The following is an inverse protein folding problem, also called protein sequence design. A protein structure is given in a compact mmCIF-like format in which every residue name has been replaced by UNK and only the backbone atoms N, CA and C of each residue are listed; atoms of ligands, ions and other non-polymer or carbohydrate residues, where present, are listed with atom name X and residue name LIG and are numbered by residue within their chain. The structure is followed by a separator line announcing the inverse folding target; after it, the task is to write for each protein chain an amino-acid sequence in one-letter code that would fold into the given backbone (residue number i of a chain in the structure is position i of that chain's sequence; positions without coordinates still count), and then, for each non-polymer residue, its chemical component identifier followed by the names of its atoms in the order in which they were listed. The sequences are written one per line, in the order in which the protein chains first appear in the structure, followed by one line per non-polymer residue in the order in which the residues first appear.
data_IF_456895527592
#
_entry.id   IF_456895527592
#
_cell.length_a   1.000
_cell.length_b   1.000
_cell.length_c   1.000
_cell.angle_alpha   90.00
_cell.angle_beta   90.00
_cell.angle_gamma   90.00
#
_symmetry.space_group_name_H-M   'P 1'
#
loop_
_entity.id
_entity.type
_entity.pdbx_description
1 polymer ?
#
# COMPACT_ATOMS: atom_id res chain seq x y z
N UNK A 1 -26.62 -0.86 -9.19
CA UNK A 1 -25.00 -0.84 -8.87
C UNK A 1 -24.46 0.63 -8.94
N UNK A 2 -24.41 1.29 -9.56
CA UNK A 2 -24.01 2.90 -9.36
C UNK A 2 -24.05 3.50 -8.31
N UNK A 3 -25.42 3.50 -7.37
CA UNK A 3 -26.38 3.97 -6.41
C UNK A 3 -25.05 3.58 -5.17
N UNK A 4 -24.60 1.81 -5.39
CA UNK A 4 -24.10 1.19 -4.36
C UNK A 4 -22.53 1.54 -4.35
N UNK A 5 -21.84 1.58 -5.61
CA UNK A 5 -20.72 2.08 -5.62
C UNK A 5 -20.41 3.28 -5.50
N UNK A 6 -21.18 4.50 -5.59
CA UNK A 6 -20.80 6.09 -5.43
C UNK A 6 -21.53 5.71 -4.04
N UNK A 7 -22.10 5.01 -2.95
CA UNK A 7 -22.28 5.05 -1.42
C UNK A 7 -20.84 4.69 -0.99
N UNK A 8 -20.52 3.78 -1.47
CA UNK A 8 -19.17 2.83 -1.08
C UNK A 8 -17.96 4.02 -1.20
N UNK A 9 -17.94 4.72 -1.72
CA UNK A 9 -16.80 5.67 -2.51
C UNK A 9 -16.79 6.96 -1.36
N UNK A 10 -18.40 7.31 -1.11
CA UNK A 10 -18.22 8.18 0.18
C UNK A 10 -17.78 7.42 1.71
N UNK A 11 -17.03 8.60 2.07
CA UNK A 11 -16.07 7.75 2.99
C UNK A 11 -15.23 7.25 3.27
N UNK A 12 -14.66 6.35 1.84
CA UNK A 12 -14.17 4.97 1.54
C UNK A 12 -12.36 5.98 1.75
N UNK A 13 -11.44 5.16 2.18
CA UNK A 13 -9.88 5.27 1.97
C UNK A 13 -8.86 4.53 0.52
N UNK A 14 -8.26 5.18 0.22
CA UNK A 14 -7.32 4.68 -1.07
C UNK A 14 -5.85 4.36 -0.06
N UNK A 15 -5.21 3.54 0.44
CA UNK A 15 -3.81 3.95 1.01
C UNK A 15 -2.56 3.81 0.18
N UNK A 16 -2.81 3.64 -1.48
CA UNK A 16 -1.69 3.25 -2.40
C UNK A 16 -2.01 3.94 -3.61
N UNK A 17 -2.11 5.50 -3.73
CA UNK A 17 -1.90 6.16 -4.51
C UNK A 17 -0.53 6.99 -4.83
N UNK A 18 -0.34 7.28 -6.35
CA UNK A 18 0.79 8.14 -6.81
C UNK A 18 0.73 9.18 -7.24
N UNK A 19 1.31 10.69 -6.71
CA UNK A 19 1.47 11.70 -7.37
C UNK A 19 2.29 12.95 -7.72
N UNK A 20 2.27 13.70 -8.43
CA UNK A 20 3.75 14.73 -8.94
C UNK A 20 3.86 15.48 -7.20
N UNK A 21 5.06 15.78 -7.14
CA UNK A 21 6.25 15.36 -8.29
C UNK A 21 6.69 13.97 -7.40
N UNK A 22 7.36 13.18 -8.81
CA UNK A 22 7.39 12.09 -8.79
C UNK A 22 8.93 12.62 -10.06
N UNK A 23 9.75 11.68 -10.32
CA UNK A 23 10.77 11.45 -11.57
C UNK A 23 10.04 10.25 -12.55
N UNK A 24 9.01 9.97 -12.19
CA UNK A 24 7.94 9.57 -12.95
C UNK A 24 6.97 10.55 -13.68
N UNK A 25 6.36 10.22 -14.70
CA UNK A 25 5.01 10.90 -15.09
C UNK A 25 3.61 10.73 -14.08
N UNK A 26 3.40 11.62 -13.96
CA UNK A 26 1.94 11.10 -12.86
C UNK A 26 0.95 11.96 -13.61
N UNK A 27 -0.29 11.46 -12.94
CA UNK A 27 -1.29 11.91 -13.62
C UNK A 27 -1.69 13.76 -13.31
N UNK A 28 -1.72 13.40 -12.18
CA UNK A 28 -1.74 14.66 -11.24
C UNK A 28 -0.80 15.10 -10.41
N UNK A 29 -0.33 15.94 -9.36
CA UNK A 29 0.15 16.63 -8.42
C UNK A 29 -0.74 16.01 -7.15
N UNK A 30 -0.22 16.12 -6.05
CA UNK A 30 -1.04 16.05 -5.15
C UNK A 30 -2.44 16.39 -4.53
N UNK A 31 -2.11 17.97 -5.13
CA UNK A 31 -3.34 18.48 -4.30
C UNK A 31 -4.58 18.26 -5.32
N UNK A 32 -4.63 18.12 -6.69
CA UNK A 32 -5.10 17.24 -7.66
C UNK A 32 -6.04 15.87 -7.32
N UNK A 33 -5.25 15.30 -6.91
CA UNK A 33 -5.52 14.03 -5.97
C UNK A 33 -6.43 14.22 -5.10
N UNK A 34 -6.56 14.84 -3.76
CA UNK A 34 -6.88 14.91 -3.24
C UNK A 34 -8.00 15.92 -3.11
N UNK A 35 -8.41 16.53 -4.19
CA UNK A 35 -9.49 17.73 -4.82
C UNK A 35 -10.22 16.26 -5.07
N UNK A 36 -9.58 15.70 -6.26
CA UNK A 36 -10.56 14.34 -7.11
C UNK A 36 -11.51 13.55 -6.10
N UNK A 37 -10.47 12.86 -5.16
CA UNK A 37 -10.69 12.25 -4.23
C UNK A 37 -11.80 12.50 -2.99
N UNK A 38 -11.55 14.19 -2.74
CA UNK A 38 -12.40 14.73 -1.93
C UNK A 38 -13.83 15.18 -2.46
N UNK A 39 -13.98 15.54 -4.15
CA UNK A 39 -15.12 15.49 -4.56
C UNK A 39 -15.66 14.17 -5.24
N UNK A 40 -14.90 13.18 -4.80
CA UNK A 40 -15.82 11.41 -4.96
C UNK A 40 -16.58 11.37 -3.59
N UNK A 41 -16.37 12.16 -2.26
CA UNK A 41 -16.72 11.83 -1.07
C UNK A 41 -15.83 11.04 -0.09
N UNK A 42 -14.45 10.65 -0.70
CA UNK A 42 -13.55 10.06 -0.04
C UNK A 42 -12.92 10.64 1.52
N UNK A 43 -12.75 9.37 2.56
CA UNK A 43 -12.51 10.24 3.52
C UNK A 43 -10.66 10.36 3.64
N UNK A 44 -10.03 9.55 2.97
CA UNK A 44 -8.86 9.73 3.23
C UNK A 44 -7.66 8.55 1.81
N UNK A 45 -6.55 9.71 1.65
CA UNK A 45 -5.48 8.72 0.75
C UNK A 45 -4.34 8.81 1.39
N UNK A 46 -3.69 7.83 0.71
CA UNK A 46 -2.15 7.75 1.24
C UNK A 46 -1.63 8.38 -0.28
N UNK A 47 -0.95 9.17 0.07
CA UNK A 47 0.57 9.99 -1.01
C UNK A 47 1.54 9.00 -1.20
N UNK A 48 1.69 8.25 -1.71
CA UNK A 48 2.61 7.11 -1.81
C UNK A 48 4.20 7.52 -2.80
N UNK A 49 5.73 7.39 -2.56
CA UNK A 49 6.45 7.80 -3.37
C UNK A 49 7.19 6.79 -3.26
N UNK A 50 7.93 6.35 -4.32
CA UNK A 50 9.46 5.58 -4.01
C UNK A 50 10.46 5.71 -3.87
N UNK A 51 10.68 7.46 -3.67
CA UNK A 51 11.78 7.90 -3.55
C UNK A 51 11.71 8.91 -1.96
N UNK A 52 11.02 9.11 -1.15
CA UNK A 52 11.03 10.08 -0.79
C UNK A 52 9.68 9.98 0.44
N UNK A 53 10.11 10.77 1.92
CA UNK A 53 8.72 11.08 2.67
C UNK A 53 7.73 11.94 2.02
N UNK A 54 6.68 11.46 2.22
CA UNK A 54 5.20 12.03 1.66
C UNK A 54 4.86 12.69 3.15
N UNK A 55 5.12 12.37 4.05
CA UNK A 55 4.58 13.21 5.44
C UNK A 55 4.39 14.53 5.42
N UNK A 56 5.32 15.26 4.93
CA UNK A 56 5.32 16.71 5.13
C UNK A 56 4.52 17.37 3.62
N UNK A 57 4.49 16.60 2.61
CA UNK A 57 3.29 16.69 0.96
C UNK A 57 2.32 16.43 1.86
N UNK A 58 1.91 15.47 2.59
CA UNK A 58 0.64 15.42 3.16
C UNK A 58 0.39 16.39 4.13
N UNK A 59 1.00 16.98 4.81
CA UNK A 59 0.68 18.06 6.05
C UNK A 59 0.21 19.05 4.81
N UNK A 60 1.16 20.08 4.25
CA UNK A 60 0.84 21.31 3.31
C UNK A 60 -0.30 20.59 2.10
N UNK A 61 -0.67 19.67 2.07
CA UNK A 61 -2.15 19.21 1.37
C UNK A 61 -3.08 19.38 1.91
N UNK A 62 -3.28 18.89 3.29
CA UNK A 62 -4.09 19.29 4.49
C UNK A 62 -4.34 20.66 4.28
N UNK A 63 -3.63 21.49 4.59
CA UNK A 63 -3.40 22.47 5.12
C UNK A 63 -4.13 23.74 3.91
N UNK A 64 -3.73 23.24 2.99
CA UNK A 64 -3.96 24.13 1.74
C UNK A 64 -4.96 23.90 0.44
N UNK A 65 -5.35 22.74 0.51
CA UNK A 65 -6.60 22.01 -0.68
C UNK A 65 -7.50 22.77 -0.66
N UNK A 66 -8.08 22.75 0.87
CA UNK A 66 -9.82 22.85 0.79
C UNK A 66 -10.54 22.05 1.20
N UNK A 67 -9.93 20.29 0.40
CA UNK A 67 -10.49 19.34 0.37
C UNK A 67 -11.16 18.62 1.85
N UNK A 68 -12.28 18.09 1.60
CA UNK A 68 -12.49 17.40 3.21
C UNK A 68 -12.06 15.67 3.26
N UNK A 69 -11.42 15.31 1.72
CA UNK A 69 -10.64 14.30 1.95
C UNK A 69 -9.01 14.50 2.59
N UNK A 70 -8.58 13.80 3.59
CA UNK A 70 -7.58 14.24 4.54
C UNK A 70 -6.30 13.42 3.64
N UNK A 71 -4.97 13.55 2.93
CA UNK A 71 -4.06 12.96 2.51
C UNK A 71 -3.21 12.82 4.38
N UNK A 72 -3.12 11.42 3.68
CA UNK A 72 -1.71 10.68 4.68
C UNK A 72 -0.58 10.57 3.77
N UNK A 73 0.62 10.25 4.45
CA UNK A 73 1.97 10.15 4.10
C UNK A 73 2.60 8.53 4.57
N UNK A 74 3.78 8.44 4.08
CA UNK A 74 4.11 7.04 4.19
C UNK A 74 5.89 7.59 3.75
N UNK A 75 6.65 6.49 3.64
CA UNK A 75 8.01 6.07 3.09
C UNK A 75 8.75 4.55 2.65
N UNK A 76 8.82 4.78 1.68
CA UNK A 76 9.61 3.39 1.43
C UNK A 76 11.14 3.65 1.43
N UNK A 77 11.85 2.20 1.60
CA UNK A 77 13.14 2.17 1.76
C UNK A 77 14.01 1.51 0.92
N UNK A 78 13.72 2.71 -0.28
CA UNK A 78 14.56 3.01 -1.03
C UNK A 78 15.86 3.34 -0.93
N UNK A 79 17.00 3.02 -1.79
CA UNK A 79 18.36 3.79 -1.87
C UNK A 79 18.25 5.70 -1.64
N UNK A 80 16.89 6.25 -2.45
CA UNK A 80 17.43 7.58 -1.75
C UNK A 80 17.15 7.76 -0.38
N UNK A 81 16.29 6.91 0.18
CA UNK A 81 16.43 7.50 1.42
C UNK A 81 17.12 6.58 2.57
N UNK A 82 18.00 5.95 1.59
CA UNK A 82 19.03 5.34 2.55
C UNK A 82 19.05 3.78 2.96
N UNK A 83 17.82 3.58 1.36
CA UNK A 83 17.37 1.35 2.45
C UNK A 83 17.01 1.31 3.72
N UNK A 84 17.26 0.45 4.19
CA UNK A 84 16.87 -0.24 5.54
C UNK A 84 17.23 0.93 6.34
N UNK A 85 16.99 2.01 6.39
CA UNK A 85 16.88 3.43 7.36
C UNK A 85 16.53 3.57 8.36
N UNK A 86 16.87 3.28 9.73
CA UNK A 86 15.91 3.25 10.63
C UNK A 86 15.88 5.09 11.28
N UNK A 87 16.78 5.71 11.20
CA UNK A 87 16.65 7.41 11.21
C UNK A 87 15.65 7.95 9.70
N UNK A 88 15.73 7.27 8.63
CA UNK A 88 15.09 7.98 7.77
C UNK A 88 13.08 7.32 8.01
N UNK A 89 13.19 6.36 8.37
CA UNK A 89 11.95 5.53 9.41
C UNK A 89 11.24 6.39 9.96
N UNK A 90 12.19 6.88 11.73
CA UNK A 90 11.96 7.43 12.73
C UNK A 90 11.50 8.90 12.27
N UNK A 91 12.34 9.34 11.29
CA UNK A 91 12.12 10.61 10.74
C UNK A 91 11.27 11.15 10.21
N UNK A 92 10.57 10.17 8.90
CA UNK A 92 9.04 9.92 8.01
C UNK A 92 7.79 10.16 9.25
N UNK A 93 8.41 9.34 10.23
CA UNK A 93 6.77 9.23 10.89
C UNK A 93 6.85 10.51 12.24
N UNK A 94 7.93 11.04 12.82
CA UNK A 94 7.75 12.34 13.25
C UNK A 94 7.64 13.02 12.61
N UNK A 95 6.85 13.31 11.45
CA UNK A 95 6.83 14.00 10.56
C UNK A 95 5.14 14.04 9.52
N UNK A 96 4.57 12.79 9.97
CA UNK A 96 3.20 12.51 9.59
C UNK A 96 3.01 11.24 8.62
N UNK A 97 4.16 10.59 8.77
CA UNK A 97 4.26 9.07 7.81
C UNK A 97 3.11 8.12 9.13
N UNK A 98 2.13 7.58 8.02
CA UNK A 98 1.01 6.61 8.45
C UNK A 98 1.64 4.94 8.11
N UNK A 99 2.95 4.76 7.19
CA UNK A 99 3.18 3.51 6.89
C UNK A 99 4.66 3.54 6.24
N UNK A 100 5.14 2.54 6.81
CA UNK A 100 6.70 2.31 6.22
C UNK A 100 6.76 0.98 5.27
N UNK A 101 6.97 1.59 3.93
CA UNK A 101 7.16 0.23 2.95
C UNK A 101 8.51 -0.17 3.27
N UNK A 102 8.75 -1.56 3.31
CA UNK A 102 9.76 -2.25 2.61
C UNK A 102 10.06 -2.07 1.29
N UNK A 103 11.94 -2.08 1.06
CA UNK A 103 12.14 -1.80 -0.60
C UNK A 103 11.39 -2.19 -1.37
N UNK A 104 10.80 -1.61 -2.35
CA UNK A 104 10.53 -1.70 -3.92
C UNK A 104 10.86 -1.70 -4.94
N UNK A 105 11.30 -0.31 -5.80
CA UNK A 105 12.08 -0.64 -6.90
C UNK A 105 13.35 -1.62 -6.93
N UNK A 106 13.98 -0.60 -5.71
CA UNK A 106 15.35 -0.84 -4.91
C UNK A 106 15.49 -2.46 -4.54
N UNK A 107 14.14 -2.99 -4.30
CA UNK A 107 14.62 -4.39 -3.54
C UNK A 107 15.38 -5.36 -4.48
N UNK A 108 15.85 -6.07 -3.88
CA UNK A 108 16.96 -7.45 -4.79
C UNK A 108 15.82 -7.93 -5.52
N UNK A 109 14.77 -8.55 -5.26
CA UNK A 109 13.55 -9.13 -5.52
C UNK A 109 13.22 -8.63 -7.16
N UNK A 110 12.65 -6.92 -6.72
CA UNK A 110 12.23 -6.30 -7.95
C UNK A 110 13.34 -5.93 -9.29
N UNK A 111 14.60 -6.11 -8.97
CA UNK A 111 15.53 -5.94 -9.50
C UNK A 111 16.08 -7.58 -10.80
N UNK A 112 15.81 -8.61 -10.17
CA UNK A 112 15.86 -9.69 -10.33
C UNK A 112 14.58 -10.07 -11.33
N UNK A 113 13.44 -9.19 -10.97
CA UNK A 113 12.17 -9.23 -12.25
C UNK A 113 12.53 -7.99 -13.95
N UNK A 114 13.65 -7.50 -13.74
CA UNK A 114 14.01 -6.52 -14.84
C UNK A 114 13.59 -5.22 -13.94
N UNK A 115 14.65 -4.20 -14.29
CA UNK A 115 13.96 -3.00 -14.07
C UNK A 115 12.78 -2.71 -14.57
N UNK A 116 12.38 -1.37 -14.02
CA UNK A 116 10.69 -1.13 -14.26
C UNK A 116 11.28 0.44 -14.79
N UNK A 117 10.31 0.95 -15.53
CA UNK A 117 10.75 1.72 -16.85
C UNK A 117 10.82 3.42 -15.27
N UNK A 118 11.19 4.25 -15.73
CA UNK A 118 12.18 5.57 -14.53
C UNK A 118 12.95 5.26 -13.79
N UNK A 119 13.75 3.56 -13.32
CA UNK A 119 14.26 3.29 -12.63
C UNK A 119 15.78 4.16 -12.78
N UNK A 120 16.42 4.32 -11.83
CA UNK A 120 17.76 5.35 -12.04
C UNK A 120 19.00 4.11 -12.37
N UNK A 121 20.27 4.56 -11.99
CA UNK A 121 20.99 3.89 -12.34
C UNK A 121 21.31 3.04 -12.16
N UNK A 122 21.91 1.88 -12.35
CA UNK A 122 22.64 0.62 -11.67
C UNK A 122 23.00 0.71 -10.61
N UNK A 123 21.83 -0.23 -9.56
CA UNK A 123 22.54 -0.23 -7.99
C UNK A 123 22.19 -1.99 -7.48
N UNK A 124 22.95 -2.19 -6.28
CA UNK A 124 22.58 -3.38 -5.48
C UNK A 124 21.09 -3.24 -4.89
N UNK A 125 20.57 -4.51 -5.02
CA UNK A 125 19.70 -4.75 -4.73
C UNK A 125 19.42 -5.07 -3.34
N UNK A 126 18.02 -4.33 -2.49
CA UNK A 126 18.48 -4.73 -1.01
C UNK A 126 17.44 -5.81 -0.96
N UNK A 127 18.19 -6.78 -0.02
CA UNK A 127 17.30 -7.71 1.31
C UNK A 127 17.41 -7.34 2.24
N UNK A 128 16.46 -7.63 3.02
CA UNK A 128 16.27 -7.96 4.47
C UNK A 128 16.94 -8.73 5.50
N UNK A 129 17.36 -9.78 4.65
CA UNK A 129 17.89 -11.08 5.14
C UNK A 129 19.45 -10.68 5.37
N UNK A 130 20.18 -11.64 5.74
CA UNK A 130 21.74 -11.92 5.64
C UNK A 130 21.80 -12.81 5.08
N UNK A 131 22.59 -13.10 5.43
CA UNK A 131 23.72 -14.63 4.25
C UNK A 131 23.30 -15.98 5.50
N UNK A 132 23.06 -15.75 6.24
CA UNK A 132 22.30 -16.50 7.29
C UNK A 132 20.60 -17.08 7.13
N UNK A 133 20.27 -16.05 6.72
CA UNK A 133 18.40 -15.79 6.69
C UNK A 133 17.72 -15.46 7.63
N UNK A 134 18.75 -15.32 8.41
CA UNK A 134 18.22 -14.20 9.75
C UNK A 134 17.87 -12.54 9.00
N UNK A 135 17.03 -11.72 10.01
CA UNK A 135 16.14 -10.34 9.13
C UNK A 135 17.81 -9.57 10.27
N UNK A 136 18.30 -8.84 8.90
CA UNK A 136 19.32 -7.72 9.16
C UNK A 136 18.23 -7.01 10.58
N UNK A 137 19.66 -6.26 11.32
CA UNK A 137 19.36 -5.93 12.97
C UNK A 137 18.69 -4.35 12.38
N UNK A 138 19.02 -3.66 11.26
CA UNK A 138 18.21 -2.54 11.20
C UNK A 138 15.89 -3.14 11.04
N UNK A 139 15.50 -4.18 10.39
CA UNK A 139 14.60 -4.34 10.48
C UNK A 139 13.88 -4.38 11.74
N UNK A 140 14.27 -5.52 12.57
CA UNK A 140 13.46 -5.53 13.80
C UNK A 140 13.92 -3.99 14.56
N UNK A 141 14.48 -3.31 14.40
CA UNK A 141 14.82 -1.72 14.34
C UNK A 141 13.66 -0.83 13.59
N UNK A 142 13.47 -1.18 12.97
CA UNK A 142 12.12 -0.21 11.96
C UNK A 142 10.89 -0.70 12.46
N UNK A 143 10.28 -2.26 13.01
CA UNK A 143 9.47 -2.92 13.21
C UNK A 143 9.16 -1.95 14.70
N UNK A 144 10.11 -1.72 16.04
CA UNK A 144 9.83 -1.34 16.74
C UNK A 144 9.47 0.11 16.69
N UNK A 145 10.55 0.71 15.92
CA UNK A 145 10.31 2.34 15.74
C UNK A 145 8.24 2.63 15.20
N UNK A 146 8.26 1.78 14.26
CA UNK A 146 6.63 1.99 13.54
C UNK A 146 5.67 1.35 15.02
N UNK A 147 6.08 0.46 15.18
CA UNK A 147 5.61 0.13 16.48
C UNK A 147 4.71 1.30 17.71
N UNK A 148 6.08 1.94 17.98
CA UNK A 148 6.18 3.27 18.48
C UNK A 148 5.51 4.47 18.12
N UNK A 149 5.39 4.69 17.41
CA UNK A 149 4.49 5.55 16.22
C UNK A 149 2.91 5.37 16.11
N UNK A 150 2.45 3.99 16.31
CA UNK A 150 1.20 3.54 16.16
C UNK A 150 0.87 3.63 14.26
N UNK A 151 2.04 3.37 13.38
CA UNK A 151 2.10 3.57 12.22
C UNK A 151 2.40 2.07 11.52
N UNK A 152 2.07 1.44 10.46
CA UNK A 152 2.06 0.59 9.98
C UNK A 152 3.54 0.01 8.88
N UNK A 153 3.87 -1.45 9.01
CA UNK A 153 4.98 -1.53 7.95
C UNK A 153 4.67 -2.56 7.26
N UNK A 154 4.48 -2.35 5.77
CA UNK A 154 4.49 -2.99 4.53
C UNK A 154 4.93 -3.65 4.13
N UNK A 155 4.85 -4.39 3.44
CA UNK A 155 6.48 -5.81 2.75
C UNK A 155 6.91 -4.89 1.48
N UNK A 156 6.13 -3.99 0.61
CA UNK A 156 6.78 -3.47 -0.47
C UNK A 156 6.91 -4.37 -1.60
N UNK A 157 7.93 -4.78 -1.85
CA UNK A 157 8.52 -5.31 -3.10
C UNK A 157 9.74 -6.44 -3.05
N UNK A 158 9.61 -6.47 -1.64
CA UNK A 158 10.54 -7.93 -1.28
C UNK A 158 10.14 -8.88 -1.79
N UNK A 159 11.06 -10.37 -1.38
CA UNK A 159 10.35 -11.51 -1.69
C UNK A 159 8.88 -12.44 -1.36
N UNK A 160 8.24 -12.69 -1.70
CA UNK A 160 7.42 -13.55 -1.34
C UNK A 160 8.01 -14.34 0.34
N UNK A 161 9.21 -15.08 0.16
CA UNK A 161 9.76 -15.41 1.69
C UNK A 161 9.73 -14.72 2.54
N UNK A 162 10.59 -13.58 1.95
CA UNK A 162 10.54 -12.21 2.90
C UNK A 162 9.64 -11.59 3.60
N UNK A 163 8.39 -11.60 2.83
CA UNK A 163 7.41 -10.46 2.94
C UNK A 163 6.67 -11.41 4.38
N UNK A 164 6.79 -12.83 3.89
CA UNK A 164 6.10 -14.16 4.89
C UNK A 164 6.81 -14.09 6.41
N UNK A 165 8.15 -14.09 6.77
CA UNK A 165 8.92 -13.66 7.21
C UNK A 165 8.68 -12.73 8.08
N UNK A 166 9.22 -11.06 7.46
CA UNK A 166 8.57 -10.42 8.18
C UNK A 166 7.68 -9.73 8.50
N UNK A 167 6.28 -10.43 8.08
CA UNK A 167 4.92 -10.27 8.11
C UNK A 167 4.96 -10.90 10.06
N UNK A 168 5.24 -12.43 9.94
CA UNK A 168 5.50 -13.21 11.31
C UNK A 168 6.17 -12.53 12.35
N UNK A 169 7.47 -12.31 11.99
CA UNK A 169 8.21 -11.41 12.86
C UNK A 169 7.74 -9.94 13.71
N UNK A 170 6.97 -9.07 12.66
CA UNK A 170 6.33 -7.65 12.75
C UNK A 170 4.93 -8.47 14.03
N UNK A 171 4.59 -9.26 13.24
CA UNK A 171 3.25 -9.82 14.25
C UNK A 171 3.52 -10.26 15.72
N UNK A 172 4.74 -10.64 16.18
CA UNK A 172 5.37 -11.46 17.07
C UNK A 172 5.56 -10.44 18.17
N UNK A 173 6.36 -9.11 17.19
CA UNK A 173 6.85 -7.90 17.85
C UNK A 173 5.52 -6.83 18.52
N UNK A 174 3.94 -7.25 17.63
CA UNK A 174 2.61 -6.13 17.85
C UNK A 174 3.13 -5.26 17.37
N UNK A 175 3.92 -5.45 16.26
CA UNK A 175 3.87 -3.70 15.11
C UNK A 175 2.57 -4.41 14.18
N UNK A 176 1.55 -3.30 13.58
CA UNK A 176 1.00 -3.34 12.55
C UNK A 176 1.58 -3.65 11.60
N UNK A 177 1.06 -5.03 10.39
CA UNK A 177 1.56 -5.28 9.64
C UNK A 177 0.83 -5.52 8.31
N UNK A 178 1.34 -5.13 7.00
CA UNK A 178 0.51 -4.77 5.69
C UNK A 178 1.22 -5.82 4.90
N UNK A 179 0.67 -6.41 3.83
CA UNK A 179 1.11 -7.48 3.02
C UNK A 179 0.98 -6.96 1.53
N UNK A 180 1.59 -6.39 1.23
CA UNK A 180 1.46 -5.29 -0.40
C UNK A 180 0.96 -6.19 -1.02
N UNK A 181 -0.27 -6.10 -1.69
CA UNK A 181 -0.56 -6.64 -3.17
C UNK A 181 0.38 -7.70 -3.36
N UNK A 182 -0.12 -8.49 -2.87
CA UNK A 182 0.10 -10.48 -2.31
C UNK A 182 -0.32 -11.16 -4.41
N UNK A 183 -1.37 -10.30 -5.36
CA UNK A 183 -1.50 -10.95 -6.46
C UNK A 183 -0.42 -10.12 -7.53
N UNK A 184 0.23 -9.55 -7.43
CA UNK A 184 1.61 -9.17 -8.08
C UNK A 184 1.95 -10.23 -8.54
N UNK A 185 2.84 -10.32 -9.75
CA UNK A 185 3.81 -11.52 -10.47
C UNK A 185 4.76 -11.75 -9.58
N UNK A 186 5.59 -9.89 -8.73
CA UNK A 186 6.81 -10.36 -8.40
C UNK A 186 6.75 -10.70 -6.98
N UNK A 187 5.57 -10.18 -6.08
CA UNK A 187 4.96 -10.67 -5.05
C UNK A 187 4.14 -11.40 -4.68
N UNK A 188 3.84 -12.25 -5.45
CA UNK A 188 2.56 -13.08 -5.39
C UNK A 188 2.79 -14.23 -4.15
N UNK A 189 2.06 -13.74 -3.63
CA UNK A 189 2.08 -14.91 -2.29
C UNK A 189 0.65 -15.58 -2.27
N UNK A 190 0.59 -16.96 -2.22
CA UNK A 190 -0.96 -18.10 -2.64
C UNK A 190 -1.72 -17.89 -1.63
N UNK A 191 -2.85 -17.78 -1.24
CA UNK A 191 -4.33 -17.51 -0.86
C UNK A 191 -3.97 -18.16 0.20
N UNK A 192 -3.55 -19.51 0.32
CA UNK A 192 -3.47 -20.20 1.96
C UNK A 192 -2.55 -19.16 2.63
N UNK A 193 -1.17 -18.94 2.50
CA UNK A 193 -0.45 -18.19 3.07
C UNK A 193 -1.18 -16.79 3.20
N UNK A 194 -1.90 -16.01 2.76
CA UNK A 194 -2.14 -14.99 2.99
C UNK A 194 -3.19 -15.32 4.21
N UNK A 195 -3.94 -15.71 3.81
CA UNK A 195 -5.25 -16.62 4.73
C UNK A 195 -4.20 -16.30 6.20
N UNK A 196 -3.43 -17.25 6.74
CA UNK A 196 -2.52 -17.87 7.41
C UNK A 196 -1.93 -16.50 8.64
N UNK A 197 -1.45 -15.41 7.34
CA UNK A 197 -0.96 -14.19 7.66
C UNK A 197 -1.85 -13.52 8.60
N UNK A 198 -3.14 -13.24 7.89
CA UNK A 198 -4.10 -12.54 8.31
C UNK A 198 -5.08 -13.29 9.41
N UNK A 199 -5.12 -14.24 9.87
CA UNK A 199 -4.67 -15.18 10.95
C UNK A 199 -4.24 -14.76 12.42
N UNK A 200 -2.90 -14.30 11.96
CA UNK A 200 -2.05 -13.37 12.60
C UNK A 200 -2.23 -11.98 13.14
N UNK A 201 -3.28 -11.80 12.55
CA UNK A 201 -3.56 -9.82 12.34
C UNK A 201 -3.01 -9.24 11.33
N UNK A 202 -2.16 -10.07 10.31
CA UNK A 202 -1.48 -9.07 8.84
C UNK A 202 -2.95 -8.96 8.18
N UNK A 203 -2.62 -7.39 7.98
CA UNK A 203 -3.84 -6.78 6.71
C UNK A 203 -3.47 -6.74 5.56
N UNK A 204 -4.05 -7.52 4.42
CA UNK A 204 -3.58 -7.99 3.06
C UNK A 204 -4.52 -7.14 2.30
N UNK A 205 -3.39 -6.33 1.47
CA UNK A 205 -3.84 -5.29 0.52
C UNK A 205 -4.10 -5.93 -0.22
N UNK A 206 -5.29 -5.61 -1.04
CA UNK A 206 -5.91 -5.92 -2.56
C UNK A 206 -5.84 -5.06 -3.24
N UNK A 207 -5.14 -5.26 -4.77
CA UNK A 207 -5.11 -3.79 -5.37
C UNK A 207 -5.62 -4.10 -6.97
N UNK A 208 -6.11 -2.92 -7.06
CA UNK A 208 -6.94 -2.83 -8.31
C UNK A 208 -5.89 -3.23 -9.87
N UNK A 209 -4.49 -2.50 -9.43
CA UNK A 209 -3.29 -2.39 -10.31
C UNK A 209 -3.41 -4.18 -10.86
N UNK A 210 -3.31 -4.96 -10.16
CA UNK A 210 -3.46 -6.32 -10.48
C UNK A 210 -4.67 -6.87 -11.07
N UNK A 211 -5.54 -6.47 -11.52
CA UNK A 211 -6.37 -6.94 -12.16
C UNK A 211 -6.29 -5.99 -13.76
N UNK A 212 -6.37 -5.07 -13.38
CA UNK A 212 -6.17 -4.13 -14.43
C UNK A 212 -5.01 -4.30 -15.52
N UNK A 213 -4.06 -4.63 -14.76
CA UNK A 213 -2.48 -4.85 -15.85
C UNK A 213 -2.52 -6.59 -16.01
N UNK A 214 -3.66 -7.53 -15.61
CA UNK A 214 -3.58 -8.53 -15.94
C UNK A 214 -2.39 -9.61 -15.44
N UNK A 215 -2.77 -9.03 -13.86
CA UNK A 215 -1.56 -10.55 -12.95
C UNK A 215 -2.45 -11.05 -12.42
N UNK A 216 -3.90 -10.80 -12.19
CA UNK A 216 -4.70 -11.78 -11.95
C UNK A 216 -6.53 -11.45 -12.75
N UNK A 217 -7.02 -12.39 -12.92
CA UNK A 217 -8.06 -12.58 -12.88
C UNK A 217 -9.39 -11.66 -12.00
N UNK A 218 -10.20 -10.98 -12.25
CA UNK A 218 -11.34 -10.91 -11.02
C UNK A 218 -11.89 -11.85 -10.04
N UNK A 219 -12.03 -12.92 -11.33
CA UNK A 219 -12.14 -14.53 -10.59
C UNK A 219 -11.46 -14.86 -9.49
N UNK A 220 -9.93 -14.53 -9.60
CA UNK A 220 -9.10 -14.76 -8.70
C UNK A 220 -9.01 -14.28 -7.73
N UNK A 221 -8.88 -12.91 -8.24
CA UNK A 221 -9.02 -11.61 -6.77
C UNK A 221 -10.58 -12.00 -5.69
N UNK A 222 -11.75 -12.21 -6.50
CA UNK A 222 -12.60 -12.62 -5.72
C UNK A 222 -12.69 -13.65 -4.94
N UNK A 223 -11.31 -14.98 -5.29
CA UNK A 223 -11.67 -15.98 -4.60
C UNK A 223 -10.22 -15.88 -3.22
N UNK A 224 -9.29 -15.14 -4.00
CA UNK A 224 -8.22 -14.62 -2.89
C UNK A 224 -8.80 -13.34 -1.54
N UNK A 225 -9.67 -13.16 -2.18
CA UNK A 225 -10.38 -12.32 -0.93
C UNK A 225 -11.38 -13.19 0.27
N UNK A 226 -11.98 -14.25 -0.41
CA UNK A 226 -13.06 -14.74 0.09
C UNK A 226 -12.09 -15.54 0.95
N UNK A 227 -11.18 -16.46 0.24
CA UNK A 227 -10.31 -17.19 1.07
C UNK A 227 -9.45 -16.69 2.33
N UNK A 228 -9.50 -15.36 2.64
CA UNK A 228 -8.60 -14.55 3.56
C UNK A 228 -9.39 -13.89 4.59
N UNK A 229 -10.83 -13.70 3.80
CA UNK A 229 -11.73 -12.79 5.10
C UNK A 229 -11.70 -11.32 4.50
N UNK A 230 -13.10 -10.71 4.03
CA UNK A 230 -13.24 -9.47 4.23
C UNK A 230 -12.23 -8.63 5.34
N UNK A 231 -12.95 -8.90 6.52
CA UNK A 231 -12.29 -8.37 7.48
C UNK A 231 -10.75 -7.87 7.67
N UNK A 232 -10.19 -8.71 6.98
CA UNK A 232 -8.71 -8.65 7.14
C UNK A 232 -7.92 -7.93 5.30
N UNK A 233 -9.05 -7.89 4.83
CA UNK A 233 -8.61 -7.40 3.39
C UNK A 233 -8.81 -5.40 3.19
N UNK A 234 -7.83 -5.33 2.88
CA UNK A 234 -8.88 -3.82 2.47
C UNK A 234 -8.29 -3.22 0.76
N UNK A 235 -8.96 -2.45 0.10
CA UNK A 235 -8.55 -2.03 -1.09
C UNK A 235 -8.17 -0.94 -1.78
N UNK A 236 -7.06 -0.98 -2.48
CA UNK A 236 -6.43 0.27 -3.23
C UNK A 236 -6.22 -0.12 -4.41
N UNK A 237 -5.50 1.11 -5.17
CA UNK A 237 -5.60 1.30 -6.54
C UNK A 237 -4.24 1.34 -7.37
N UNK A 238 -2.73 1.89 -6.37
CA UNK A 238 -1.87 1.97 -7.29
C UNK A 238 -1.81 2.54 -8.64
N UNK A 239 -2.89 3.44 -8.53
CA UNK A 239 -3.14 4.63 -9.80
C UNK A 239 -2.25 5.53 -9.48
N UNK A 240 -2.51 6.29 -10.06
CA UNK A 240 -1.73 7.99 -10.77
C UNK A 240 -0.55 7.89 -11.48
N UNK A 241 -0.50 6.78 -12.27
CA UNK A 241 0.44 6.57 -13.53
C UNK A 241 -0.11 8.08 -14.97
N UNK A 242 0.75 8.38 -15.51
CA UNK A 242 0.51 9.37 -16.40
C UNK A 242 -0.08 8.90 -17.63
N UNK A 243 -0.72 7.19 -18.04
CA UNK A 243 -0.90 6.73 -19.25
C UNK A 243 -1.97 6.11 -18.32
N UNK A 244 -2.52 6.05 -17.08
CA UNK A 244 -3.63 4.94 -16.94
C UNK A 244 -4.82 5.76 -16.14
N UNK A 245 -6.06 5.33 -15.82
CA UNK A 245 -7.17 5.46 -15.07
C UNK A 245 -6.81 6.42 -14.13
N UNK A 246 -7.37 7.52 -13.89
CA UNK A 246 -7.68 8.16 -12.64
C UNK A 246 -7.49 7.35 -11.52
N UNK A 247 -7.10 7.72 -10.41
CA UNK A 247 -7.18 6.62 -9.15
C UNK A 247 -8.64 6.23 -8.41
N UNK A 248 -9.53 8.05 -8.47
CA UNK A 248 -10.80 7.31 -7.83
C UNK A 248 -11.86 6.61 -8.66
N UNK A 249 -11.59 6.40 -10.18
CA UNK A 249 -11.91 5.53 -11.40
C UNK A 249 -11.53 4.37 -11.04
N UNK A 250 -10.48 4.21 -10.99
CA UNK A 250 -9.54 2.27 -10.84
C UNK A 250 -10.72 2.04 -9.32
N UNK A 251 -10.53 3.12 -8.28
CA UNK A 251 -11.64 2.37 -6.84
C UNK A 251 -12.99 1.98 -7.70
N UNK A 252 -13.46 3.03 -8.70
CA UNK A 252 -15.02 2.16 -8.94
C UNK A 252 -15.47 1.24 -9.97
N UNK A 253 -14.28 1.26 -10.24
CA UNK A 253 -14.31 -0.03 -11.29
C UNK A 253 -13.98 -1.36 -10.39
N UNK A 254 -12.47 -1.28 -9.52
CA UNK A 254 -12.66 -2.12 -8.22
C UNK A 254 -14.02 -2.69 -7.78
N UNK A 255 -14.95 -1.90 -7.27
CA UNK A 255 -15.83 -1.84 -6.36
C UNK A 255 -16.70 -2.64 -7.35
N UNK A 256 -17.07 -1.85 -8.54
CA UNK A 256 -18.01 -2.95 -9.85
C UNK A 256 -17.85 -4.07 -9.83
N UNK A 257 -16.30 -4.55 -9.92
CA UNK A 257 -15.76 -5.81 -10.15
C UNK A 257 -16.51 -6.54 -9.47
N UNK A 258 -16.36 -6.60 -8.03
CA UNK A 258 -16.63 -7.33 -6.80
C UNK A 258 -17.82 -6.77 -6.53
N UNK A 259 -18.70 -6.22 -6.76
CA UNK A 259 -19.75 -6.27 -6.91
C UNK A 259 -20.60 -7.28 -7.70
N UNK A 260 -20.08 -7.40 -8.86
CA UNK A 260 -20.32 -8.28 -10.21
C UNK A 260 -19.99 -9.21 -9.93
N UNK A 261 -18.37 -9.59 -8.98
CA UNK A 261 -18.83 -11.19 -8.53
C UNK A 261 -19.33 -11.82 -7.06
N UNK A 262 -20.31 -10.41 -6.63
CA UNK A 262 -21.25 -10.85 -5.73
C UNK A 262 -21.09 -10.45 -4.11
N UNK A 263 -19.87 -9.69 -3.97
CA UNK A 263 -19.76 -8.92 -2.79
C UNK A 263 -20.58 -7.86 -2.49
N UNK A 264 -21.36 -8.80 -1.08
CA UNK A 264 -22.31 -7.55 -0.36
C UNK A 264 -21.71 -5.84 0.22
N UNK A 265 -22.47 -4.78 -0.10
CA UNK A 265 -22.50 -3.57 0.40
C UNK A 265 -21.53 -3.67 2.16
N UNK A 266 -22.21 -4.25 2.62
CA UNK A 266 -21.41 -4.71 3.85
C UNK A 266 -20.12 -5.20 3.97
N UNK A 267 -19.61 -6.10 2.81
CA UNK A 267 -17.78 -6.54 3.07
C UNK A 267 -17.15 -5.40 2.40
N UNK A 268 -18.02 -4.49 0.96
CA UNK A 268 -17.06 -4.13 0.56
C UNK A 268 -16.89 -2.78 1.50
N UNK A 269 -17.70 -2.39 2.01
CA UNK A 269 -17.83 -1.05 3.63
C UNK A 269 -16.71 -1.63 3.86
N UNK A 270 -16.41 -2.31 4.31
CA UNK A 270 -15.84 -3.17 5.77
C UNK A 270 -13.80 -3.16 4.45
N UNK A 271 -13.95 -3.40 3.80
CA UNK A 271 -12.83 -3.15 3.05
C UNK A 271 -11.98 -1.97 2.29
N UNK A 272 -12.96 -1.20 2.63
CA UNK A 272 -12.56 0.33 1.86
C UNK A 272 -12.96 1.34 3.28
N UNK A 273 -13.39 1.36 3.98
CA UNK A 273 -13.74 2.17 5.15
C UNK A 273 -12.79 1.27 6.36
N UNK A 274 -13.32 0.06 7.13
CA UNK A 274 -13.10 -0.21 8.24
C UNK A 274 -11.65 -0.89 8.34
N UNK A 275 -11.15 -1.45 7.44
CA UNK A 275 -9.94 -2.21 7.34
C UNK A 275 -8.70 -1.34 7.45
N UNK A 276 -8.99 -0.09 6.08
CA UNK A 276 -8.44 0.37 6.00
C UNK A 276 -7.95 2.07 7.40
N UNK A 277 -8.98 2.28 7.79
CA UNK A 277 -9.10 2.97 8.69
C UNK A 277 -7.95 2.47 9.92
N UNK A 278 -8.29 1.27 10.35
CA UNK A 278 -7.21 -0.10 11.22
C UNK A 278 -6.15 0.23 10.90
N UNK A 279 -5.79 0.05 9.31
CA UNK A 279 -4.26 0.28 9.03
C UNK A 279 -3.61 1.49 8.98
N UNK A 280 -4.21 2.72 9.10
CA UNK A 280 -4.06 4.06 9.16
C UNK A 280 -4.04 4.15 11.52
N UNK A 281 -4.33 3.72 12.14
CA UNK A 281 -4.25 3.52 13.36
C UNK A 281 -5.80 4.45 13.91
N UNK A 282 -6.64 4.50 13.19
CA UNK A 282 -7.36 5.49 13.35
C UNK A 282 -8.84 4.74 14.02
#
# INVERSE_FOLDING_TARGET
MEKIVSSLLSGAYDLHMHAAPSPFGRLMDDFGLVEEAGAAGMAGIILKSHYEATGPRAQLVNAHSGSKCKAYGGIVLNWPVGGLNPYAAENALKRGASIVWMPTRDSANSLRSGNMPGDFFDRPGIVIQDESGALKPEVPEILQIAKKYNAAVATGHISPEESVLLCRKGREMGTRMVLTHPEFDRTAVAPAIQKELAGLGVYIEKCWYNIAEGNCTAEEMADSIRAVGCEHCFLVTDRGQGNREHPVEGMRRFLHTLVQAGFTEEELYTMTHTVPALVLGL
#
